data_IF_650036586288
#
_entry.id   IF_650036586288
#
_cell.length_a   1.000
_cell.length_b   1.000
_cell.length_c   1.000
_cell.angle_alpha   90.00
_cell.angle_beta   90.00
_cell.angle_gamma   90.00
#
_symmetry.space_group_name_H-M   'P 1'
#
loop_
_entity.id
_entity.type
_entity.pdbx_description
1 polymer ?
#
# COMPACT_ATOMS: atom_id res chain seq x y z
N UNK A 1 2.42 -12.64 40.78
CA UNK A 1 2.67 -12.14 39.46
C UNK A 1 3.49 -13.03 38.51
N UNK A 2 4.77 -12.81 38.67
CA UNK A 2 5.90 -13.32 38.56
C UNK A 2 5.98 -15.19 38.00
N UNK A 3 5.30 -15.88 38.69
CA UNK A 3 5.55 -17.44 37.88
C UNK A 3 4.63 -17.12 36.97
N UNK A 4 3.35 -16.84 36.93
CA UNK A 4 2.60 -17.00 35.88
C UNK A 4 3.22 -16.29 34.26
N UNK A 5 3.83 -15.13 34.55
CA UNK A 5 4.77 -14.25 33.73
C UNK A 5 6.11 -15.13 33.13
N UNK A 6 6.40 -15.79 33.69
CA UNK A 6 7.75 -17.55 33.71
C UNK A 6 7.19 -18.21 32.62
N UNK A 7 5.77 -18.77 32.92
CA UNK A 7 5.33 -19.46 32.22
C UNK A 7 5.09 -19.63 31.00
N UNK A 8 4.30 -17.66 31.03
CA UNK A 8 3.81 -17.60 29.49
C UNK A 8 4.84 -17.22 28.53
N UNK A 9 6.09 -16.91 29.06
CA UNK A 9 6.74 -16.69 28.47
C UNK A 9 7.40 -17.65 28.05
N UNK A 10 7.67 -18.95 28.52
CA UNK A 10 8.53 -20.29 28.08
C UNK A 10 7.63 -20.85 27.00
N UNK A 11 5.86 -21.22 27.64
CA UNK A 11 5.08 -21.51 26.65
C UNK A 11 5.48 -21.33 25.29
N UNK A 12 4.90 -19.95 25.31
CA UNK A 12 5.65 -19.25 23.45
C UNK A 12 6.33 -19.21 23.20
N UNK A 13 7.87 -19.44 23.58
CA UNK A 13 9.23 -19.48 23.07
C UNK A 13 9.27 -21.38 22.37
N UNK A 14 9.14 -21.98 23.30
CA UNK A 14 8.76 -23.37 22.92
C UNK A 14 7.78 -23.79 21.79
N UNK A 15 6.35 -23.02 21.76
CA UNK A 15 5.86 -23.05 20.47
C UNK A 15 6.11 -22.50 19.23
N UNK A 16 6.77 -21.31 19.51
CA UNK A 16 7.93 -20.48 18.21
C UNK A 16 8.79 -21.99 17.88
N UNK A 17 9.57 -22.54 18.62
CA UNK A 17 10.52 -24.01 18.23
C UNK A 17 9.96 -24.97 17.34
N UNK A 18 8.65 -25.13 18.40
CA UNK A 18 8.22 -26.58 17.45
C UNK A 18 7.88 -25.99 15.92
N UNK A 19 7.41 -25.09 16.17
CA UNK A 19 6.26 -24.81 14.64
C UNK A 19 7.06 -23.88 13.63
N UNK A 20 8.94 -23.91 13.71
CA UNK A 20 9.51 -23.30 13.07
C UNK A 20 9.36 -22.93 11.82
N UNK A 21 9.36 -24.39 10.72
CA UNK A 21 9.17 -24.34 9.48
C UNK A 21 8.06 -23.48 8.51
N UNK A 22 7.02 -23.87 9.88
CA UNK A 22 5.85 -22.95 8.92
C UNK A 22 5.90 -21.64 9.56
N UNK A 23 6.89 -21.04 10.81
CA UNK A 23 6.88 -19.63 10.81
C UNK A 23 7.67 -18.95 10.18
N UNK A 24 8.57 -19.74 9.16
CA UNK A 24 9.75 -19.09 8.45
C UNK A 24 10.80 -18.55 8.92
N UNK A 25 11.06 -19.31 10.36
CA UNK A 25 12.23 -18.83 11.32
C UNK A 25 13.58 -19.10 10.89
N UNK A 26 14.47 -18.50 10.68
CA UNK A 26 15.81 -18.72 9.90
C UNK A 26 17.04 -19.55 11.03
N UNK A 27 17.99 -20.11 10.50
CA UNK A 27 18.78 -20.72 11.75
C UNK A 27 19.55 -20.32 12.80
N UNK A 28 19.30 -18.88 12.69
CA UNK A 28 20.10 -17.96 13.03
C UNK A 28 19.38 -17.44 14.42
N UNK A 29 18.01 -17.57 14.18
CA UNK A 29 17.20 -17.07 14.83
C UNK A 29 16.43 -18.15 15.72
N UNK A 30 16.71 -19.20 15.48
CA UNK A 30 16.44 -20.51 16.25
C UNK A 30 17.73 -20.39 17.38
N UNK A 31 18.57 -20.50 17.17
CA UNK A 31 19.80 -20.46 18.40
C UNK A 31 19.43 -19.51 19.02
N UNK A 32 18.49 -18.00 18.76
CA UNK A 32 18.63 -17.05 19.65
C UNK A 32 17.54 -17.88 20.58
N UNK A 33 16.37 -18.21 20.01
CA UNK A 33 14.87 -18.80 20.24
C UNK A 33 15.32 -20.05 21.21
N UNK A 34 16.54 -20.58 21.38
CA UNK A 34 16.81 -21.86 21.95
C UNK A 34 17.82 -20.94 23.40
N UNK A 35 18.19 -20.01 22.99
CA UNK A 35 19.48 -19.33 24.40
C UNK A 35 18.10 -18.68 25.23
N UNK A 36 17.08 -18.14 24.63
CA UNK A 36 15.97 -17.38 25.33
C UNK A 36 15.48 -18.38 26.01
N UNK A 37 15.10 -19.87 25.80
CA UNK A 37 14.78 -20.58 26.31
C UNK A 37 15.29 -20.90 27.75
N UNK A 38 16.70 -20.77 27.17
CA UNK A 38 17.52 -21.94 28.28
C UNK A 38 17.51 -20.47 29.71
N UNK A 39 17.38 -19.37 29.15
CA UNK A 39 17.27 -18.19 30.02
C UNK A 39 16.50 -17.63 30.84
N UNK A 40 14.97 -18.11 30.59
CA UNK A 40 13.54 -17.99 31.07
C UNK A 40 13.90 -19.16 32.15
N UNK A 41 14.16 -19.98 31.87
CA UNK A 41 14.04 -20.99 33.18
C UNK A 41 14.82 -20.58 34.46
N UNK A 42 15.95 -19.61 34.26
CA UNK A 42 16.95 -19.21 35.33
C UNK A 42 16.19 -17.93 35.59
N UNK A 43 14.88 -17.33 35.62
CA UNK A 43 14.51 -16.32 36.10
C UNK A 43 14.09 -16.69 37.81
N UNK A 44 14.65 -16.02 38.29
CA UNK A 44 14.16 -15.95 39.69
C UNK A 44 12.65 -16.61 40.12
N UNK A 45 12.31 -17.14 41.10
CA UNK A 45 11.02 -17.57 41.52
C UNK A 45 10.84 -16.79 42.69
N UNK A 46 10.19 -15.70 43.17
CA UNK A 46 9.94 -15.30 43.96
C UNK A 46 8.85 -16.07 45.32
N UNK A 47 9.36 -16.65 46.01
CA UNK A 47 8.62 -17.55 46.91
C UNK A 47 7.50 -16.44 47.79
N UNK A 48 6.22 -16.73 47.36
CA UNK A 48 5.27 -15.93 47.96
C UNK A 48 5.03 -15.91 49.70
N UNK A 49 5.64 -14.99 50.56
CA UNK A 49 5.29 -15.00 51.67
C UNK A 49 4.17 -14.78 52.17
N UNK A 50 3.44 -15.33 52.48
CA UNK A 50 2.28 -15.22 53.30
C UNK A 50 2.11 -14.21 54.22
N UNK A 51 1.95 -12.93 54.30
CA UNK A 51 1.49 -12.32 55.32
C UNK A 51 0.72 -12.15 56.46
N UNK A 52 1.10 -12.71 57.86
CA UNK A 52 -0.07 -13.28 58.75
C UNK A 52 -0.29 -11.99 59.54
N UNK A 53 -1.64 -11.59 59.26
CA UNK A 53 -2.58 -10.66 59.46
C UNK A 53 -2.89 -10.60 61.14
N UNK A 54 -2.69 -11.17 62.07
CA UNK A 54 -2.58 -11.34 63.64
C UNK A 54 -1.78 -10.22 64.61
N UNK A 55 -1.02 -9.56 63.88
CA UNK A 55 -0.14 -8.28 64.85
C UNK A 55 -0.85 -6.72 64.49
N UNK A 56 -1.57 -6.69 63.34
CA UNK A 56 -2.15 -5.41 63.15
C UNK A 56 -3.60 -4.70 64.28
N UNK A 57 -2.76 -4.14 65.52
CA UNK A 57 -3.32 -3.77 66.06
C UNK A 57 -4.41 -2.04 66.21
N UNK A 58 -5.53 -2.38 65.07
CA UNK A 58 -6.31 -1.05 64.86
C UNK A 58 -6.99 -1.07 66.12
N UNK A 59 -7.05 -0.59 66.65
CA UNK A 59 -7.56 0.44 67.77
C UNK A 59 -9.04 0.02 67.79
N UNK A 60 -9.53 -0.78 68.70
CA UNK A 60 -11.28 -0.99 68.69
C UNK A 60 -11.84 -0.10 69.00
N UNK A 61 -11.70 1.43 69.52
CA UNK A 61 -12.56 2.44 70.24
C UNK A 61 -13.01 2.81 69.44
N UNK A 62 -12.79 3.30 67.56
CA UNK A 62 -13.50 3.60 66.50
C UNK A 62 -14.86 3.46 66.02
N UNK A 63 -15.28 2.18 66.29
CA UNK A 63 -16.69 1.45 65.91
C UNK A 63 -17.72 1.32 66.98
N UNK A 64 -18.02 2.11 68.02
CA UNK A 64 -19.11 1.96 68.69
C UNK A 64 -19.97 3.22 67.93
N UNK A 65 -21.24 3.06 68.12
CA UNK A 65 -22.45 3.52 67.98
C UNK A 65 -22.59 4.62 66.80
N UNK A 66 -23.34 4.03 65.40
CA UNK A 66 -24.78 4.03 65.17
C UNK A 66 -24.97 3.04 63.96
N UNK A 67 -25.59 1.85 64.60
CA UNK A 67 -26.33 1.01 64.04
C UNK A 67 -27.93 1.65 62.95
N UNK A 68 -28.11 0.91 61.88
CA UNK A 68 -29.78 1.16 61.09
C UNK A 68 -30.21 2.28 60.14
N UNK A 69 -28.66 3.02 59.89
CA UNK A 69 -28.81 3.77 58.28
C UNK A 69 -27.76 3.84 57.33
N UNK A 70 -26.68 3.38 57.65
CA UNK A 70 -25.47 3.61 57.60
C UNK A 70 -24.97 2.32 56.39
N UNK A 71 -25.78 1.31 55.79
CA UNK A 71 -24.87 0.11 55.29
C UNK A 71 -24.83 0.69 53.81
N UNK A 72 -25.84 1.52 53.25
CA UNK A 72 -25.78 2.16 51.68
C UNK A 72 -24.70 3.25 51.54
N UNK A 73 -24.64 3.98 52.22
CA UNK A 73 -23.67 5.19 52.64
C UNK A 73 -21.97 5.14 52.69
N UNK A 74 -21.73 3.44 53.49
CA UNK A 74 -20.79 2.62 53.50
C UNK A 74 -20.45 1.98 52.40
N UNK A 75 -21.52 1.69 51.63
CA UNK A 75 -20.94 1.09 50.44
C UNK A 75 -20.68 1.81 49.22
N UNK A 76 -21.55 2.85 48.91
CA UNK A 76 -21.44 4.15 48.22
C UNK A 76 -19.69 4.51 48.65
N UNK A 77 -19.41 4.91 49.77
CA UNK A 77 -17.96 5.66 49.94
C UNK A 77 -16.69 4.45 49.90
N UNK A 78 -17.07 2.98 49.77
CA UNK A 78 -16.12 1.98 49.14
C UNK A 78 -16.25 1.88 47.77
N UNK A 79 -17.16 1.97 47.12
CA UNK A 79 -16.95 2.15 45.51
C UNK A 79 -16.70 3.17 44.90
N UNK A 80 -16.81 4.72 45.96
CA UNK A 80 -16.18 6.25 45.27
C UNK A 80 -14.29 5.29 45.73
N UNK A 81 -13.79 5.27 46.73
CA UNK A 81 -12.62 4.98 46.91
C UNK A 81 -12.13 3.80 45.88
N UNK A 82 -12.65 2.62 45.75
CA UNK A 82 -12.38 1.64 44.80
C UNK A 82 -12.17 2.64 43.14
N UNK A 83 -13.33 3.44 43.13
CA UNK A 83 -13.65 3.68 41.55
C UNK A 83 -11.99 5.19 41.08
N UNK A 84 -11.80 5.78 42.66
CA UNK A 84 -11.07 6.99 42.28
C UNK A 84 -9.55 5.76 42.72
N UNK A 85 -9.39 4.57 43.04
CA UNK A 85 -8.09 3.87 43.18
C UNK A 85 -8.08 3.41 41.23
N UNK A 86 -9.20 2.80 41.11
CA UNK A 86 -9.24 2.40 39.48
C UNK A 86 -8.60 3.37 38.96
N UNK A 87 -9.46 4.76 38.47
CA UNK A 87 -8.98 5.84 38.12
C UNK A 87 -7.59 5.90 37.72
N UNK A 88 -6.74 5.42 39.23
CA UNK A 88 -4.95 5.55 39.05
C UNK A 88 -4.40 4.63 38.44
N UNK A 89 -5.05 3.57 38.19
CA UNK A 89 -4.08 2.31 37.58
C UNK A 89 -5.00 2.24 36.29
N UNK A 90 -5.97 3.06 35.51
CA UNK A 90 -6.02 3.29 34.18
C UNK A 90 -6.84 1.67 33.54
N UNK A 91 -7.48 1.24 34.72
CA UNK A 91 -8.40 0.17 34.37
C UNK A 91 -10.17 0.37 34.27
N UNK A 92 -10.14 0.34 32.94
CA UNK A 92 -11.65 1.13 32.30
C UNK A 92 -12.28 0.45 32.64
N UNK A 93 -12.56 -1.18 32.23
CA UNK A 93 -13.08 -1.88 32.47
C UNK A 93 -14.24 -2.07 33.62
N UNK A 94 -13.55 -2.29 34.86
CA UNK A 94 -14.07 -2.30 36.32
C UNK A 94 -14.20 -1.39 36.75
N UNK A 95 -14.11 -0.24 36.35
CA UNK A 95 -14.72 1.35 36.73
C UNK A 95 -15.98 1.19 35.88
N UNK A 96 -16.56 0.82 34.89
CA UNK A 96 -17.73 0.83 34.60
C UNK A 96 -18.83 -0.31 35.48
N UNK A 97 -18.11 -1.48 35.40
CA UNK A 97 -19.12 -2.27 36.83
C UNK A 97 -19.37 -1.69 37.82
N UNK A 98 -18.16 -1.01 38.51
CA UNK A 98 -18.48 -0.74 39.40
C UNK A 98 -19.49 0.96 39.74
N UNK A 99 -19.47 1.89 38.70
CA UNK A 99 -20.40 2.78 38.38
C UNK A 99 -21.65 2.23 37.60
N UNK A 100 -21.76 1.00 37.33
CA UNK A 100 -23.02 0.29 37.08
C UNK A 100 -23.54 -0.30 38.68
N UNK A 101 -22.76 -0.54 39.45
CA UNK A 101 -23.36 -0.92 40.77
C UNK A 101 -23.53 0.27 41.59
N UNK A 102 -22.46 1.30 41.68
CA UNK A 102 -23.24 3.00 41.86
C UNK A 102 -24.72 3.44 41.58
N UNK A 103 -24.71 2.94 39.98
CA UNK A 103 -26.05 3.65 39.75
C UNK A 103 -27.20 3.06 40.68
N UNK A 104 -27.34 1.79 40.55
CA UNK A 104 -28.04 0.71 41.69
C UNK A 104 -28.62 1.39 42.76
N UNK A 105 -27.43 1.95 43.37
CA UNK A 105 -27.81 2.63 44.98
C UNK A 105 -27.85 3.78 44.69
N UNK A 106 -27.38 5.09 43.63
CA UNK A 106 -27.85 6.32 43.94
C UNK A 106 -27.76 6.55 42.72
N UNK A 107 -28.56 6.81 41.96
CA UNK A 107 -29.21 7.53 40.47
C UNK A 107 -28.45 8.85 40.35
N UNK A 108 -28.44 9.73 41.58
CA UNK A 108 -28.06 11.24 41.73
C UNK A 108 -26.91 11.71 41.56
N UNK A 109 -25.73 10.01 41.66
CA UNK A 109 -24.55 10.67 42.55
C UNK A 109 -23.63 11.18 41.34
N UNK A 110 -23.08 12.40 42.27
CA UNK A 110 -22.02 13.16 41.08
C UNK A 110 -21.25 12.20 40.29
N UNK A 111 -20.70 11.13 40.43
CA UNK A 111 -20.01 10.53 39.43
C UNK A 111 -21.12 9.81 38.14
N UNK A 112 -21.81 9.73 38.87
CA UNK A 112 -23.05 8.36 37.44
C UNK A 112 -23.29 9.60 36.42
N UNK A 113 -23.63 11.18 37.25
CA UNK A 113 -23.95 12.17 36.52
C UNK A 113 -22.81 12.61 35.37
N UNK A 114 -21.52 12.76 35.85
CA UNK A 114 -20.46 12.74 35.01
C UNK A 114 -20.79 11.55 34.17
N UNK A 115 -20.55 10.44 34.24
CA UNK A 115 -20.60 9.44 32.95
C UNK A 115 -21.52 9.38 32.31
N UNK A 116 -22.90 10.37 32.62
CA UNK A 116 -24.26 10.35 31.36
C UNK A 116 -23.46 11.52 30.97
N UNK A 117 -22.55 12.36 31.17
CA UNK A 117 -22.52 13.22 30.09
C UNK A 117 -21.19 12.77 29.29
N UNK A 118 -20.26 11.80 29.88
CA UNK A 118 -19.45 10.98 29.05
C UNK A 118 -20.22 10.47 28.20
N UNK A 119 -20.99 9.60 28.60
CA UNK A 119 -21.46 8.87 27.32
C UNK A 119 -22.53 9.58 26.08
N UNK A 120 -23.27 10.46 26.43
CA UNK A 120 -23.78 11.54 25.33
C UNK A 120 -22.53 12.19 24.78
N UNK A 121 -21.67 12.77 25.12
CA UNK A 121 -20.25 13.26 24.58
C UNK A 121 -19.40 12.10 23.66
N UNK A 122 -19.55 10.58 23.87
CA UNK A 122 -19.09 9.71 22.97
C UNK A 122 -19.93 9.06 21.88
N UNK A 123 -21.73 9.57 22.27
CA UNK A 123 -22.67 9.01 20.98
C UNK A 123 -23.04 10.16 20.22
N UNK A 124 -22.80 11.69 20.90
CA UNK A 124 -22.30 12.84 20.11
C UNK A 124 -21.06 12.44 18.94
N UNK A 125 -20.01 11.77 19.23
CA UNK A 125 -18.69 12.04 18.96
C UNK A 125 -18.91 10.40 17.53
N UNK A 126 -19.71 9.67 18.30
CA UNK A 126 -20.06 7.89 17.52
C UNK A 126 -20.98 8.70 16.42
N UNK A 127 -21.54 9.82 16.68
CA UNK A 127 -22.26 9.94 15.24
C UNK A 127 -21.94 11.10 14.43
N UNK A 128 -20.48 11.30 14.84
CA UNK A 128 -19.64 12.11 14.11
C UNK A 128 -18.35 11.46 12.98
N UNK A 129 -18.51 10.24 13.77
CA UNK A 129 -17.38 9.21 12.92
C UNK A 129 -18.20 8.67 12.02
N UNK A 130 -19.27 8.26 12.33
CA UNK A 130 -20.80 7.24 11.48
C UNK A 130 -20.33 8.80 10.00
N UNK A 131 -20.23 9.79 10.22
CA UNK A 131 -20.30 10.49 9.42
C UNK A 131 -18.59 11.18 9.35
N UNK A 132 -17.96 10.51 9.14
CA UNK A 132 -16.96 10.61 7.91
C UNK A 132 -17.78 10.53 7.10
N UNK A 133 -18.12 11.90 6.61
CA UNK A 133 -19.17 12.46 5.54
C UNK A 133 -18.23 11.66 4.09
N UNK A 134 -19.52 11.33 3.10
CA UNK A 134 -18.64 10.67 1.76
C UNK A 134 -18.41 12.10 1.08
N UNK A 135 -18.22 12.94 1.44
CA UNK A 135 -17.28 14.29 1.68
C UNK A 135 -16.15 14.57 2.32
N UNK A 136 -15.70 13.95 3.27
CA UNK A 136 -14.64 13.83 3.95
C UNK A 136 -13.54 12.34 3.19
N UNK A 137 -14.11 11.55 2.56
CA UNK A 137 -13.91 10.38 2.25
C UNK A 137 -13.50 10.27 0.79
N UNK A 138 -14.52 11.65 0.31
CA UNK A 138 -14.20 11.86 -1.26
C UNK A 138 -13.14 13.04 -1.36
N UNK A 139 -13.17 14.10 -0.19
CA UNK A 139 -12.11 15.25 -0.14
C UNK A 139 -11.16 14.52 0.00
N UNK A 140 -10.46 13.05 0.85
CA UNK A 140 -9.43 12.61 1.12
C UNK A 140 -8.94 11.77 -0.25
N UNK A 141 -10.20 11.18 -0.90
CA UNK A 141 -9.55 10.26 -2.03
C UNK A 141 -9.36 11.44 -3.00
N UNK A 142 -9.90 12.81 -2.94
CA UNK A 142 -9.82 13.95 -3.99
C UNK A 142 -8.05 14.49 -3.63
N UNK A 143 -7.80 14.41 -2.59
CA UNK A 143 -6.67 14.96 -1.84
C UNK A 143 -5.11 13.76 -2.22
N UNK A 144 -5.76 12.55 -1.91
CA UNK A 144 -4.75 11.55 -2.82
C UNK A 144 -4.77 11.88 -3.94
N UNK A 145 -5.76 11.42 -4.74
CA UNK A 145 -5.53 11.95 -6.32
C UNK A 145 -5.02 13.32 -6.76
N UNK A 146 -5.24 14.38 -5.82
CA UNK A 146 -4.84 16.00 -6.30
C UNK A 146 -2.95 15.71 -6.10
N UNK A 147 -2.80 14.58 -4.81
CA UNK A 147 -1.28 14.68 -5.04
C UNK A 147 -0.70 13.54 -6.22
N UNK A 148 -1.48 13.32 -6.70
CA UNK A 148 -1.20 12.55 -7.96
C UNK A 148 -1.33 13.27 -9.40
N UNK A 149 -2.19 13.95 -9.14
CA UNK A 149 -2.62 14.34 -10.44
C UNK A 149 -2.42 15.81 -10.42
N UNK A 150 -1.78 17.05 -9.51
CA UNK A 150 -0.82 17.80 -9.71
C UNK A 150 0.42 17.54 -10.11
N UNK A 151 0.85 18.52 -11.51
CA UNK A 151 1.88 18.60 -12.32
C UNK A 151 2.60 18.97 -11.40
N UNK A 152 3.67 18.09 -10.64
CA UNK A 152 4.58 18.30 -9.60
C UNK A 152 5.72 19.89 -10.67
N UNK A 153 5.33 20.48 -9.71
CA UNK A 153 6.08 22.43 -10.00
C UNK A 153 7.67 21.99 -10.09
N UNK A 154 8.34 20.64 -10.11
CA UNK A 154 9.52 20.35 -10.33
C UNK A 154 10.03 19.23 -10.79
N UNK A 155 10.55 19.26 -11.90
CA UNK A 155 11.20 18.57 -12.82
C UNK A 155 11.90 17.20 -11.89
N UNK A 156 12.21 17.46 -10.95
CA UNK A 156 12.79 16.53 -9.94
C UNK A 156 11.56 15.85 -9.59
N UNK A 157 10.57 15.83 -9.11
CA UNK A 157 9.58 14.96 -8.09
C UNK A 157 8.31 14.02 -9.53
N UNK A 158 8.78 14.65 -10.82
CA UNK A 158 8.28 13.70 -11.97
C UNK A 158 9.64 12.70 -12.57
N UNK A 159 10.68 12.60 -11.96
CA UNK A 159 11.60 12.41 -12.12
C UNK A 159 11.73 11.11 -11.48
N UNK A 160 11.45 11.32 -9.82
CA UNK A 160 11.34 10.60 -8.74
C UNK A 160 10.16 9.70 -8.87
N UNK A 161 8.94 10.24 -9.75
CA UNK A 161 7.60 9.64 -9.77
C UNK A 161 8.03 8.06 -10.88
N UNK A 162 8.96 9.07 -12.22
CA UNK A 162 9.32 8.10 -13.18
C UNK A 162 10.08 6.58 -12.36
N UNK A 163 11.12 6.74 -11.38
CA UNK A 163 12.28 6.27 -11.23
C UNK A 163 11.85 5.20 -10.21
N UNK A 164 10.46 5.68 -9.26
CA UNK A 164 9.64 4.39 -8.51
C UNK A 164 8.71 3.61 -9.09
N UNK A 165 8.14 4.26 -10.10
CA UNK A 165 7.20 3.34 -10.74
C UNK A 165 8.17 2.18 -11.56
N UNK A 166 9.40 3.10 -12.73
CA UNK A 166 10.18 1.74 -12.59
C UNK A 166 10.81 1.00 -12.23
N UNK A 167 11.08 1.21 -11.19
CA UNK A 167 11.23 0.33 -9.84
C UNK A 167 10.06 -0.92 -9.68
N UNK A 168 8.86 -0.21 -9.33
CA UNK A 168 7.12 -0.87 -9.00
C UNK A 168 7.56 -2.10 -9.99
N UNK A 169 8.07 -1.58 -11.88
CA UNK A 169 7.68 -2.14 -12.64
C UNK A 169 8.90 -3.60 -13.00
N UNK A 170 9.72 -3.28 -12.16
CA UNK A 170 10.96 -4.16 -12.15
C UNK A 170 10.28 -5.40 -11.11
N UNK A 171 9.98 -4.62 -9.94
CA UNK A 171 9.29 -5.71 -9.00
C UNK A 171 8.09 -6.42 -9.05
N UNK A 172 6.92 -5.91 -9.99
CA UNK A 172 6.11 -6.69 -10.43
C UNK A 172 6.05 -8.21 -10.91
N UNK A 173 5.70 -9.19 -10.23
CA UNK A 173 5.53 -10.66 -10.04
C UNK A 173 5.19 -11.20 -11.76
N UNK A 174 5.71 -12.09 -12.11
CA UNK A 174 6.20 -12.52 -13.46
C UNK A 174 4.46 -12.28 -14.08
N UNK A 175 3.58 -13.09 -13.25
CA UNK A 175 2.89 -13.89 -13.55
C UNK A 175 1.73 -13.12 -13.95
N UNK A 176 1.82 -11.83 -12.94
CA UNK A 176 0.75 -10.37 -13.49
C UNK A 176 1.52 -9.69 -14.42
N UNK A 177 2.47 -9.59 -14.64
CA UNK A 177 3.10 -8.89 -15.56
C UNK A 177 3.10 -9.33 -17.17
N UNK A 178 2.87 -10.82 -17.41
CA UNK A 178 3.20 -11.50 -18.40
C UNK A 178 1.43 -11.16 -19.31
N UNK A 179 0.85 -11.02 -18.37
CA UNK A 179 -0.87 -11.41 -18.70
C UNK A 179 -1.11 -9.74 -19.13
N UNK A 180 -0.43 -8.93 -18.27
CA UNK A 180 -0.94 -6.91 -18.80
C UNK A 180 -0.52 -6.41 -19.18
N UNK A 181 1.13 -6.73 -19.72
CA UNK A 181 2.20 -5.91 -20.59
C UNK A 181 1.93 -4.77 -21.55
N UNK A 182 1.54 -5.50 -22.33
CA UNK A 182 1.01 -4.66 -23.22
C UNK A 182 0.10 -3.63 -22.64
N UNK A 183 -0.79 -3.48 -21.96
CA UNK A 183 -2.00 -2.71 -21.19
C UNK A 183 -1.13 -1.61 -20.41
N UNK A 184 -0.03 -2.37 -19.74
CA UNK A 184 0.89 -1.40 -18.63
C UNK A 184 2.09 -0.38 -19.37
N UNK A 185 2.10 -1.20 -20.78
CA UNK A 185 3.07 0.32 -21.68
C UNK A 185 1.71 1.06 -21.56
N UNK A 186 0.91 0.85 -22.54
CA UNK A 186 0.37 1.79 -23.31
C UNK A 186 -0.47 2.86 -22.40
N UNK A 187 -0.50 1.95 -20.64
CA UNK A 187 -1.51 3.40 -19.95
C UNK A 187 0.05 3.96 -19.23
N UNK A 188 1.34 3.60 -19.02
CA UNK A 188 2.49 4.27 -19.09
C UNK A 188 2.52 5.43 -20.13
N UNK A 189 2.54 5.02 -21.02
CA UNK A 189 2.01 6.31 -22.79
C UNK A 189 1.61 6.55 -22.68
N UNK A 190 0.23 6.87 -22.04
CA UNK A 190 -0.97 7.57 -22.17
C UNK A 190 -0.58 8.80 -21.03
N UNK A 191 -0.30 8.02 -19.41
CA UNK A 191 0.30 8.74 -18.87
C UNK A 191 1.64 9.86 -19.03
N UNK A 192 2.39 9.82 -19.71
CA UNK A 192 3.73 10.43 -20.27
C UNK A 192 4.81 9.81 -19.82
N UNK A 193 4.55 8.88 -18.80
CA UNK A 193 5.81 7.92 -18.20
C UNK A 193 6.62 7.47 -18.95
N UNK A 194 7.31 8.07 -20.04
CA UNK A 194 7.85 7.02 -21.27
C UNK A 194 8.76 6.21 -20.56
N UNK A 195 10.10 6.37 -20.23
CA UNK A 195 11.31 6.04 -19.38
C UNK A 195 10.34 4.56 -18.51
N UNK A 196 9.82 4.70 -17.83
CA UNK A 196 8.99 3.86 -17.19
C UNK A 196 8.51 2.82 -17.92
N UNK A 197 7.29 2.99 -18.85
CA UNK A 197 7.04 2.62 -20.20
C UNK A 197 8.10 1.88 -20.97
N UNK A 198 9.23 2.56 -21.20
CA UNK A 198 10.14 1.82 -21.97
C UNK A 198 10.78 0.83 -21.31
N UNK A 199 11.15 0.66 -19.65
CA UNK A 199 11.34 -0.27 -19.13
C UNK A 199 10.95 -1.11 -19.14
N UNK A 200 9.24 -0.90 -19.02
CA UNK A 200 8.59 -2.14 -18.95
C UNK A 200 8.35 -2.74 -20.44
N UNK A 201 8.28 -2.29 -21.37
CA UNK A 201 8.60 -2.84 -22.92
C UNK A 201 9.75 -3.68 -23.03
N UNK A 202 11.13 -3.03 -22.22
CA UNK A 202 12.77 -4.01 -22.62
C UNK A 202 12.57 -5.44 -21.67
N UNK A 203 12.00 -5.24 -20.31
CA UNK A 203 11.57 -6.50 -19.75
C UNK A 203 10.86 -7.31 -20.46
N UNK A 204 10.44 -6.91 -21.71
CA UNK A 204 8.96 -7.93 -22.38
C UNK A 204 9.39 -8.18 -23.89
N UNK A 205 10.77 -8.39 -23.96
CA UNK A 205 11.10 -8.73 -25.48
C UNK A 205 10.70 -9.64 -25.53
N UNK A 206 9.81 -10.12 -26.68
CA UNK A 206 8.97 -11.82 -26.78
C UNK A 206 10.07 -12.49 -27.84
N UNK A 207 10.02 -13.60 -27.47
CA UNK A 207 10.33 -14.81 -27.83
C UNK A 207 10.68 -15.11 -29.73
N UNK A 208 11.34 -15.60 -30.03
CA UNK A 208 12.13 -15.30 -31.79
C UNK A 208 10.94 -15.82 -32.50
N UNK A 209 10.17 -16.79 -31.46
CA UNK A 209 8.76 -17.72 -31.96
C UNK A 209 7.93 -16.95 -32.99
N UNK A 210 7.00 -15.82 -32.18
CA UNK A 210 6.17 -15.46 -32.82
C UNK A 210 6.50 -13.76 -33.25
N UNK A 211 6.20 -13.71 -34.74
CA UNK A 211 6.15 -12.84 -35.45
C UNK A 211 5.14 -11.47 -35.33
N UNK A 212 3.87 -11.90 -34.76
CA UNK A 212 2.86 -11.52 -34.26
C UNK A 212 3.06 -10.60 -33.03
N UNK A 213 3.95 -11.23 -32.14
CA UNK A 213 3.84 -10.04 -30.81
C UNK A 213 4.67 -9.67 -31.14
N UNK A 214 6.75 -10.09 -31.90
CA UNK A 214 7.48 -9.02 -32.04
C UNK A 214 6.94 -7.81 -33.00
N UNK A 215 5.75 -7.97 -34.30
CA UNK A 215 5.64 -6.98 -34.89
C UNK A 215 4.63 -5.56 -33.84
N UNK A 216 4.13 -6.57 -32.48
CA UNK A 216 3.12 -5.56 -31.90
C UNK A 216 4.13 -5.11 -30.68
N UNK A 217 5.17 -5.51 -30.50
CA UNK A 217 6.20 -5.01 -29.59
C UNK A 217 6.63 -3.79 -30.43
N UNK A 218 7.97 -3.89 -31.93
CA UNK A 218 8.20 -2.92 -32.68
C UNK A 218 7.47 -1.88 -32.80
N UNK A 219 6.14 -2.14 -33.30
CA UNK A 219 5.17 -0.95 -33.09
C UNK A 219 4.86 -0.18 -31.70
N UNK A 220 4.94 -0.85 -30.49
CA UNK A 220 5.01 -0.15 -29.79
C UNK A 220 5.97 0.68 -28.79
N UNK A 221 7.29 -0.22 -29.58
CA UNK A 221 8.59 0.60 -29.25
C UNK A 221 8.93 1.87 -30.39
N UNK A 222 8.49 1.92 -31.68
CA UNK A 222 8.46 3.00 -32.38
C UNK A 222 7.56 4.08 -31.93
N UNK A 223 5.99 4.03 -31.47
CA UNK A 223 5.32 4.96 -30.56
C UNK A 223 5.64 5.42 -29.97
N UNK A 224 6.38 4.86 -28.18
CA UNK A 224 7.13 5.46 -27.08
C UNK A 224 8.44 6.12 -28.01
N UNK A 225 9.26 5.42 -28.15
CA UNK A 225 9.93 6.49 -28.72
C UNK A 225 9.77 7.83 -29.64
N UNK A 226 8.71 7.53 -30.57
CA UNK A 226 8.06 9.45 -30.83
C UNK A 226 7.16 10.06 -30.00
N UNK A 227 6.71 9.58 -29.16
CA UNK A 227 5.72 10.23 -27.99
C UNK A 227 7.07 10.17 -27.09
N UNK A 228 7.82 10.41 -26.33
CA UNK A 228 9.48 10.54 -25.86
C UNK A 228 10.46 11.85 -26.53
N UNK A 229 10.25 12.29 -28.26
CA UNK A 229 10.62 12.64 -28.91
C UNK A 229 12.20 12.24 -29.33
N UNK A 230 12.23 11.06 -29.11
CA UNK A 230 13.36 10.15 -29.34
C UNK A 230 12.95 9.73 -31.30
N UNK A 231 13.13 10.84 -31.94
CA UNK A 231 12.68 10.88 -33.53
C UNK A 231 13.53 9.54 -34.58
N UNK A 232 14.80 9.61 -34.12
CA UNK A 232 15.90 8.97 -34.68
C UNK A 232 16.05 7.63 -34.21
N UNK A 233 15.88 7.19 -32.64
CA UNK A 233 16.31 5.74 -32.79
C UNK A 233 14.55 5.53 -32.76
N UNK A 234 13.27 5.96 -32.69
CA UNK A 234 12.51 5.43 -33.74
C UNK A 234 12.47 4.76 -35.20
N UNK A 235 13.54 5.74 -36.08
CA UNK A 235 13.61 5.53 -37.22
C UNK A 235 14.66 4.19 -37.43
N UNK A 236 15.59 4.24 -36.84
CA UNK A 236 16.47 3.49 -36.33
C UNK A 236 15.93 1.81 -36.21
N UNK A 237 14.96 1.96 -35.28
CA UNK A 237 13.88 0.59 -34.78
C UNK A 237 13.39 0.12 -36.29
N UNK A 238 12.27 1.13 -37.11
CA UNK A 238 12.04 0.78 -38.15
C UNK A 238 12.95 0.17 -39.12
N UNK A 239 14.15 0.74 -39.19
CA UNK A 239 14.82 0.58 -40.50
C UNK A 239 15.45 -0.92 -40.19
N UNK A 240 15.98 -1.19 -38.95
CA UNK A 240 16.38 -2.57 -38.59
C UNK A 240 15.28 -3.74 -38.47
N UNK A 241 14.01 -3.55 -38.11
CA UNK A 241 13.06 -4.55 -38.57
C UNK A 241 12.77 -4.79 -39.65
N UNK A 242 12.62 -4.03 -40.80
CA UNK A 242 12.60 -3.99 -42.03
C UNK A 242 13.58 -5.16 -42.91
N UNK A 243 15.01 -4.61 -42.24
CA UNK A 243 16.40 -4.84 -43.23
C UNK A 243 16.29 -6.85 -42.32
N UNK A 244 16.36 -6.87 -41.07
CA UNK A 244 16.74 -7.69 -40.37
C UNK A 244 15.72 -8.91 -39.89
N UNK A 245 14.08 -8.79 -39.87
CA UNK A 245 13.37 -9.77 -39.86
C UNK A 245 12.36 -9.69 -41.09
N UNK A 246 12.53 -11.46 -40.86
CA UNK A 246 11.80 -12.26 -42.23
C UNK A 246 9.91 -11.64 -42.77
N UNK A 247 9.82 -10.17 -42.61
CA UNK A 247 8.44 -10.07 -42.68
C UNK A 247 7.70 -10.19 -44.08
N UNK A 248 6.86 -10.01 -44.34
CA UNK A 248 6.09 -10.59 -45.59
C UNK A 248 6.20 -8.74 -46.14
N UNK A 249 5.95 -8.87 -47.51
CA UNK A 249 5.52 -7.39 -47.80
C UNK A 249 4.69 -6.66 -47.18
N UNK A 250 3.29 -7.37 -46.83
CA UNK A 250 2.40 -7.01 -46.13
C UNK A 250 2.33 -6.56 -44.72
N UNK A 251 3.16 -6.99 -43.98
CA UNK A 251 3.73 -6.30 -42.92
C UNK A 251 4.42 -5.52 -42.88
N UNK A 252 5.51 -5.39 -43.56
CA UNK A 252 6.40 -4.59 -43.70
C UNK A 252 5.72 -2.95 -44.15
N UNK A 253 4.25 -2.86 -44.67
CA UNK A 253 3.85 -1.65 -45.56
C UNK A 253 3.98 -0.31 -43.87
N UNK A 254 3.49 -1.37 -42.87
CA UNK A 254 2.94 0.07 -41.57
C UNK A 254 4.57 0.21 -40.86
N UNK A 255 5.92 -0.71 -41.18
CA UNK A 255 6.85 0.30 -41.12
C UNK A 255 7.61 1.00 -42.17
N UNK A 256 7.29 0.63 -42.86
CA UNK A 256 7.84 1.26 -44.67
C UNK A 256 7.36 2.78 -44.36
N UNK A 257 5.67 2.71 -43.96
CA UNK A 257 4.61 3.63 -43.88
C UNK A 257 5.39 4.69 -42.31
N UNK A 258 5.58 4.14 -41.48
CA UNK A 258 6.23 4.56 -39.96
C UNK A 258 7.40 5.59 -40.39
N UNK A 259 8.56 4.99 -40.86
CA UNK A 259 9.83 5.03 -41.70
C UNK A 259 9.23 6.31 -42.48
N UNK A 260 8.35 6.47 -43.75
CA UNK A 260 8.29 7.72 -44.32
C UNK A 260 8.04 8.94 -43.42
N UNK A 261 6.66 8.57 -42.50
CA UNK A 261 6.53 9.63 -41.79
C UNK A 261 7.66 10.40 -40.20
N UNK A 262 8.22 9.43 -40.34
CA UNK A 262 9.48 9.27 -39.55
C UNK A 262 10.78 10.66 -39.99
N UNK A 263 11.09 10.00 -41.28
CA UNK A 263 11.57 10.62 -42.03
C UNK A 263 11.24 11.95 -42.72
N UNK A 264 10.07 12.04 -42.87
CA UNK A 264 9.79 13.81 -43.21
C UNK A 264 9.24 14.88 -42.26
N UNK A 265 9.26 14.19 -40.66
CA UNK A 265 9.54 14.92 -39.45
C UNK A 265 11.17 15.38 -39.05
N UNK A 266 11.76 14.64 -39.95
CA UNK A 266 13.27 14.41 -40.00
C UNK A 266 14.23 15.45 -41.03
N UNK A 267 13.04 16.15 -41.96
CA UNK A 267 12.90 16.89 -43.27
C UNK A 267 14.18 15.86 -44.40
N UNK A 268 13.78 14.62 -44.26
CA UNK A 268 14.92 13.87 -45.30
C UNK A 268 14.02 13.15 -46.48
N UNK A 269 13.57 14.20 -47.24
CA UNK A 269 12.43 14.07 -48.02
C UNK A 269 12.71 13.02 -49.11
N UNK A 270 13.73 12.89 -49.87
CA UNK A 270 13.91 11.91 -50.54
C UNK A 270 13.93 10.21 -50.00
N UNK A 271 14.34 10.00 -48.58
CA UNK A 271 14.15 8.75 -47.70
C UNK A 271 12.48 8.86 -47.99
N UNK A 272 12.02 9.62 -47.28
CA UNK A 272 10.39 9.59 -47.38
C UNK A 272 9.56 9.47 -48.39
N UNK A 273 9.78 10.10 -49.66
CA UNK A 273 9.44 9.64 -50.75
C UNK A 273 9.53 8.58 -51.32
N UNK A 274 10.91 7.91 -51.22
CA UNK A 274 11.32 6.34 -51.77
C UNK A 274 10.65 5.53 -50.57
N UNK A 275 9.94 5.57 -48.86
CA UNK A 275 9.16 5.20 -48.37
C UNK A 275 7.67 4.83 -48.89
N UNK A 276 7.04 6.15 -49.10
CA UNK A 276 5.81 6.55 -49.48
C UNK A 276 5.62 5.80 -50.81
N UNK A 277 6.46 5.93 -51.79
CA UNK A 277 6.06 5.13 -53.19
C UNK A 277 6.65 3.62 -53.04
N UNK A 278 7.12 3.09 -52.16
CA UNK A 278 7.63 1.54 -52.28
C UNK A 278 5.72 1.16 -51.42
N UNK A 279 5.16 1.98 -50.13
CA UNK A 279 3.69 1.51 -50.04
C UNK A 279 2.80 2.05 -50.96
N UNK A 280 2.56 2.85 -51.85
CA UNK A 280 1.82 3.06 -52.63
C UNK A 280 1.72 1.88 -53.77
N UNK A 281 3.35 1.31 -53.89
CA UNK A 281 3.18 0.56 -55.14
C UNK A 281 2.57 -0.57 -54.53
N UNK A 282 2.64 -1.08 -53.22
CA UNK A 282 1.88 -2.44 -53.05
C UNK A 282 0.26 -2.21 -52.37
N UNK A 283 0.25 -0.86 -52.04
CA UNK A 283 -1.46 -0.32 -51.67
C UNK A 283 -1.47 0.13 -51.56
N UNK A 284 -1.78 0.98 -52.79
CA UNK A 284 -2.30 1.88 -52.98
C UNK A 284 -2.67 3.21 -52.55
N UNK A 285 -4.14 2.58 -51.65
CA UNK A 285 -5.17 2.85 -50.78
C UNK A 285 -4.64 2.92 -49.18
N UNK A 286 -3.07 2.47 -48.98
CA UNK A 286 -2.67 2.67 -47.43
C UNK A 286 -2.91 4.44 -46.58
N UNK A 287 -3.89 4.06 -45.58
CA UNK A 287 -3.61 5.53 -45.39
C UNK A 287 -3.65 7.02 -45.87
N UNK A 288 -2.93 7.81 -45.61
CA UNK A 288 -2.62 8.92 -46.08
C UNK A 288 -1.26 8.99 -47.22
N UNK A 289 -0.71 7.47 -47.81
CA UNK A 289 0.59 7.93 -48.82
C UNK A 289 0.42 8.78 -50.01
N UNK A 290 -1.16 8.55 -51.02
CA UNK A 290 -0.97 9.26 -51.84
C UNK A 290 -1.10 11.09 -51.51
N UNK A 291 -1.94 11.32 -50.40
CA UNK A 291 -1.70 12.52 -50.22
C UNK A 291 -0.12 12.82 -49.97
N UNK A 292 0.26 12.48 -48.84
CA UNK A 292 1.57 12.83 -48.66
C UNK A 292 2.44 12.43 -49.90
N UNK A 293 2.76 11.81 -51.39
CA UNK A 293 3.38 11.76 -52.43
C UNK A 293 3.09 13.57 -52.72
N UNK A 294 1.91 13.60 -53.16
CA UNK A 294 1.87 14.75 -53.52
C UNK A 294 1.85 15.94 -53.00
N UNK A 295 2.05 16.01 -51.63
CA UNK A 295 2.65 17.49 -50.46
C UNK A 295 4.29 17.47 -51.29
N UNK A 296 5.09 16.27 -51.36
CA UNK A 296 6.11 16.92 -51.84
C UNK A 296 6.43 16.99 -53.25
N UNK A 297 5.36 16.95 -54.14
CA UNK A 297 5.52 16.94 -55.54
C UNK A 297 5.38 18.84 -55.82
N UNK A 298 4.30 19.37 -54.43
CA UNK A 298 4.33 20.95 -54.55
C UNK A 298 4.89 21.45 -53.69
N UNK A 299 6.02 21.35 -52.94
CA UNK A 299 6.99 21.61 -52.02
C UNK A 299 8.22 22.08 -52.86
#
# INVERSE_FOLDING_TARGET
MATKRKELAYSTTEYMLKNKDILGIKRGEQKRLQKLSEEIITWPEDEDKEINYEDLDMGTDLFKEYNDGSNIFQKIKKIERDIEFLKSTNNEEEIKMLLEELRELDDEHTLVKELNEQKSKDEASRFLEKKKSLDSVKDDLLEQIQRFTLPSESDEDEKRFDRTLGIQVELLEESVFDKNKSDLVIALMEMGLYKAALKCLERNVPDDSDVREKMNYFNLKIQLLKESGKIHEALDVCQETIANYPLTNEEKINFVYQEGELARKMKKNAQAVAAYKWVDMIHPGYRLVRQRLREFEQS
#
